data_IF_366381801864
#
_entry.id   IF_366381801864
#
_cell.length_a   1.000
_cell.length_b   1.000
_cell.length_c   1.000
_cell.angle_alpha   90.00
_cell.angle_beta   90.00
_cell.angle_gamma   90.00
#
_symmetry.space_group_name_H-M   'P 1'
#
loop_
_entity.id
_entity.type
_entity.pdbx_description
1 polymer ?
#
# COMPACT_ATOMS: atom_id res chain seq x y z
N UNK A 1 -18.36 -37.68 0.53
CA UNK A 1 -18.55 -36.46 0.07
C UNK A 1 -18.37 -35.11 1.32
N UNK A 2 -17.73 -34.90 1.02
CA UNK A 2 -17.22 -33.46 2.66
C UNK A 2 -17.25 -32.01 1.66
N UNK A 3 -18.10 -31.52 2.32
CA UNK A 3 -18.95 -30.59 2.05
C UNK A 3 -17.18 -29.35 2.32
N UNK A 4 -17.19 -29.24 1.21
CA UNK A 4 -15.96 -28.34 1.02
C UNK A 4 -16.72 -26.59 1.18
N UNK A 5 -17.18 -26.33 2.11
CA UNK A 5 -17.59 -25.13 2.19
C UNK A 5 -16.40 -24.04 2.00
N UNK A 6 -15.85 -22.95 0.85
CA UNK A 6 -14.92 -22.41 1.16
C UNK A 6 -15.13 -21.41 2.42
N UNK A 7 -14.02 -21.53 3.30
CA UNK A 7 -13.83 -21.04 4.57
C UNK A 7 -13.57 -19.05 3.87
N UNK A 8 -14.16 -18.27 3.83
CA UNK A 8 -13.95 -17.40 3.19
C UNK A 8 -13.48 -16.55 4.84
N UNK A 9 -12.10 -16.40 4.96
CA UNK A 9 -11.63 -15.37 6.04
C UNK A 9 -12.85 -13.95 6.05
N UNK A 10 -13.12 -13.86 7.51
CA UNK A 10 -13.17 -12.67 7.87
C UNK A 10 -12.65 -10.78 7.39
N UNK A 11 -13.69 -10.53 6.80
CA UNK A 11 -13.25 -9.11 6.36
C UNK A 11 -13.04 -8.46 8.19
N UNK A 12 -11.50 -7.34 7.60
CA UNK A 12 -11.14 -6.83 8.80
C UNK A 12 -11.41 -5.36 8.80
N UNK A 13 -12.86 -4.59 9.58
CA UNK A 13 -13.07 -3.78 9.24
C UNK A 13 -12.56 -2.90 10.69
N UNK A 14 -12.38 -1.57 10.19
CA UNK A 14 -11.89 -0.32 11.29
C UNK A 14 -12.85 1.11 10.74
N UNK A 15 -12.70 1.93 11.65
CA UNK A 15 -13.22 3.03 11.13
C UNK A 15 -11.96 4.03 10.96
N UNK A 16 -10.73 3.76 11.97
CA UNK A 16 -9.40 4.03 11.44
C UNK A 16 -8.52 3.41 10.50
N UNK A 17 -7.35 3.86 10.14
CA UNK A 17 -6.42 3.32 9.26
C UNK A 17 -5.68 2.29 10.18
N UNK A 18 -5.49 1.21 9.31
CA UNK A 18 -4.20 0.02 9.48
C UNK A 18 -2.97 0.19 9.35
N UNK A 19 -2.16 -0.48 9.94
CA UNK A 19 -0.82 -0.25 9.80
C UNK A 19 -0.87 -2.04 9.42
N UNK A 20 -0.41 -2.24 7.90
CA UNK A 20 0.23 -3.49 7.60
C UNK A 20 0.88 -4.05 7.56
N UNK A 21 1.61 -5.21 8.47
CA UNK A 21 3.42 -5.51 8.48
C UNK A 21 3.17 -6.61 7.33
N UNK A 22 3.96 -7.17 7.05
CA UNK A 22 4.88 -7.87 5.98
C UNK A 22 5.98 -8.71 6.60
N UNK A 23 6.80 -9.46 5.79
CA UNK A 23 7.92 -10.38 6.37
C UNK A 23 9.02 -9.90 6.35
N UNK A 24 9.48 -8.38 4.74
CA UNK A 24 10.43 -7.80 4.89
C UNK A 24 10.72 -6.95 6.29
N UNK A 25 12.25 -6.38 6.20
CA UNK A 25 12.68 -5.39 7.11
C UNK A 25 11.72 -4.40 8.12
N UNK A 26 11.11 -4.33 9.59
CA UNK A 26 10.44 -2.95 9.33
C UNK A 26 11.34 -2.47 10.75
N UNK A 27 11.62 -0.66 10.48
CA UNK A 27 12.73 -0.63 11.44
C UNK A 27 11.36 -0.03 12.72
N UNK A 28 11.83 0.18 13.97
CA UNK A 28 10.85 -0.01 15.07
C UNK A 28 10.62 1.76 15.30
N UNK A 29 11.28 2.74 14.65
CA UNK A 29 10.58 3.86 14.55
C UNK A 29 9.15 3.85 13.33
N UNK A 30 9.73 3.10 12.36
CA UNK A 30 8.48 3.49 11.34
C UNK A 30 7.10 3.07 11.33
N UNK A 31 7.39 0.99 12.26
CA UNK A 31 6.03 1.19 12.89
C UNK A 31 5.95 1.75 14.02
N UNK A 32 6.21 2.54 14.77
CA UNK A 32 5.49 3.62 15.69
C UNK A 32 5.09 4.71 14.85
N UNK A 33 5.59 5.17 13.35
CA UNK A 33 5.18 6.61 12.83
C UNK A 33 3.87 6.00 11.98
N UNK A 34 3.56 4.83 11.72
CA UNK A 34 2.70 3.80 11.13
C UNK A 34 1.73 3.62 11.87
N UNK A 35 1.79 3.47 13.49
CA UNK A 35 0.90 3.49 14.24
C UNK A 35 0.18 4.62 14.66
N UNK A 36 0.93 5.69 14.50
CA UNK A 36 0.17 7.03 15.01
C UNK A 36 -0.20 7.77 14.07
N UNK A 37 -0.66 7.05 12.94
CA UNK A 37 -1.33 7.90 11.57
C UNK A 37 -2.19 6.69 11.40
N UNK A 38 -2.18 5.09 11.68
CA UNK A 38 -2.95 4.19 11.08
C UNK A 38 -3.02 3.02 12.18
N UNK A 39 -3.46 3.03 13.37
CA UNK A 39 -3.76 2.92 14.82
C UNK A 39 -3.70 1.41 15.06
N UNK A 40 -4.39 0.61 13.73
CA UNK A 40 -4.72 -0.73 13.83
C UNK A 40 -3.90 -1.69 13.31
N UNK A 41 -3.53 -2.85 14.19
CA UNK A 41 -2.58 -3.36 13.50
C UNK A 41 -3.03 -4.87 12.79
N UNK A 42 -2.48 -5.16 11.62
CA UNK A 42 -2.82 -6.48 10.79
C UNK A 42 -1.48 -6.67 10.07
N UNK A 43 -1.49 -7.84 10.16
CA UNK A 43 -0.14 -8.65 9.92
C UNK A 43 -0.62 -9.51 8.14
N UNK A 44 0.57 -9.93 7.23
CA UNK A 44 0.49 -10.79 6.70
C UNK A 44 2.04 -11.41 7.02
N UNK A 45 1.48 -13.03 7.33
CA UNK A 45 1.77 -14.12 8.00
C UNK A 45 3.19 -13.57 8.85
N UNK A 46 4.41 -13.91 8.54
CA UNK A 46 5.55 -13.98 8.95
C UNK A 46 5.55 -12.21 9.73
N UNK A 47 4.82 -11.31 9.26
CA UNK A 47 5.06 -10.10 9.58
C UNK A 47 5.19 -9.96 10.85
N UNK A 48 3.71 -10.37 11.24
CA UNK A 48 2.92 -10.44 12.87
C UNK A 48 4.55 -11.01 13.57
N UNK A 49 5.67 -10.71 13.86
CA UNK A 49 6.65 -11.33 14.39
C UNK A 49 6.86 -9.78 14.71
N UNK A 50 7.18 -9.00 13.34
CA UNK A 50 7.58 -7.34 14.03
C UNK A 50 7.01 -6.45 15.00
N UNK A 51 5.10 -7.07 14.85
CA UNK A 51 4.04 -6.28 16.06
C UNK A 51 4.70 -6.95 16.97
N UNK A 52 4.48 -8.06 17.29
CA UNK A 52 4.40 -9.25 18.67
C UNK A 52 5.68 -8.58 19.10
N UNK A 53 7.13 -8.31 18.63
CA UNK A 53 8.76 -8.20 19.17
C UNK A 53 8.43 -6.78 19.76
N UNK A 54 7.26 -6.26 18.98
CA UNK A 54 7.64 -4.34 19.55
C UNK A 54 6.49 -4.11 20.50
N UNK A 55 5.50 -5.66 20.97
CA UNK A 55 4.89 -5.23 22.26
C UNK A 55 3.56 -4.96 21.50
N UNK A 56 3.21 -4.87 20.24
CA UNK A 56 1.72 -4.94 19.86
C UNK A 56 1.11 -6.23 19.24
N UNK A 57 0.46 -6.86 19.48
CA UNK A 57 -0.76 -7.97 19.14
C UNK A 57 -1.13 -7.49 18.04
N UNK A 58 -1.37 -8.17 16.75
CA UNK A 58 -2.11 -8.00 15.55
C UNK A 58 -3.09 -8.24 15.90
N UNK A 59 -4.63 -7.31 15.33
CA UNK A 59 -5.75 -7.63 15.24
C UNK A 59 -6.65 -8.82 14.37
N UNK A 60 -5.47 -8.65 13.42
CA UNK A 60 -5.72 -9.92 12.31
C UNK A 60 -4.51 -10.37 11.79
N UNK A 61 -4.33 -11.78 10.94
CA UNK A 61 -2.92 -12.20 10.87
C UNK A 61 -3.97 -13.05 9.26
N UNK A 62 -3.32 -12.62 7.90
CA UNK A 62 -3.78 -13.30 6.81
C UNK A 62 -2.90 -13.54 6.36
N UNK A 63 -2.43 -14.86 5.84
CA UNK A 63 -1.51 -15.81 4.88
C UNK A 63 -1.83 -17.57 5.03
N UNK A 64 -0.56 -17.83 4.41
CA UNK A 64 -0.63 -19.20 4.62
C UNK A 64 -0.33 -19.96 5.80
N UNK A 65 0.57 -19.07 6.35
CA UNK A 65 0.93 -19.43 7.74
C UNK A 65 2.31 -20.45 7.92
N UNK A 66 3.08 -20.20 6.67
CA UNK A 66 4.38 -20.98 6.25
C UNK A 66 5.48 -20.21 7.37
N UNK A 67 5.71 -19.17 6.89
CA UNK A 67 6.48 -18.09 7.61
C UNK A 67 6.27 -17.87 9.24
N UNK A 68 4.77 -18.28 10.09
CA UNK A 68 4.15 -17.52 11.36
C UNK A 68 4.91 -18.70 12.19
N UNK A 69 6.18 -18.04 12.69
CA UNK A 69 6.94 -18.79 13.86
C UNK A 69 5.77 -19.53 15.08
N UNK A 70 6.77 -20.55 16.01
CA UNK A 70 5.67 -21.20 16.87
C UNK A 70 5.46 -20.15 17.86
N UNK A 71 6.40 -19.57 18.60
CA UNK A 71 6.47 -18.71 19.43
C UNK A 71 5.61 -17.17 19.19
N UNK A 72 5.33 -16.89 18.13
CA UNK A 72 4.93 -15.93 17.91
C UNK A 72 3.58 -15.59 17.24
N UNK A 73 3.08 -17.10 16.89
CA UNK A 73 1.82 -18.06 16.86
C UNK A 73 1.35 -18.16 18.59
N UNK A 74 1.80 -18.44 18.82
CA UNK A 74 1.20 -18.39 20.48
C UNK A 74 1.47 -17.38 21.28
N UNK A 75 1.73 -15.90 20.95
CA UNK A 75 1.69 -14.78 21.37
C UNK A 75 0.13 -14.37 20.54
N UNK A 76 -0.49 -14.56 19.71
CA UNK A 76 -1.77 -14.33 19.19
C UNK A 76 -2.69 -15.02 19.17
N UNK A 77 -3.86 -14.48 19.82
CA UNK A 77 -5.28 -14.70 19.92
C UNK A 77 -5.59 -16.07 18.66
N UNK A 78 -5.89 -17.35 18.82
CA UNK A 78 -6.35 -18.06 17.60
C UNK A 78 -7.72 -17.64 16.63
N UNK A 79 -8.24 -17.04 17.30
CA UNK A 79 -9.27 -16.47 16.50
C UNK A 79 -9.08 -15.02 15.54
N UNK A 80 -7.85 -14.31 15.33
CA UNK A 80 -6.95 -13.36 14.80
C UNK A 80 -6.37 -14.02 14.18
N UNK A 81 -5.98 -15.37 13.57
CA UNK A 81 -5.21 -16.36 12.91
C UNK A 81 -6.20 -16.84 11.84
N UNK A 82 -6.30 -16.09 10.53
CA UNK A 82 -6.86 -16.35 9.19
C UNK A 82 -5.61 -17.17 8.14
N UNK A 83 -5.82 -18.14 8.24
CA UNK A 83 -5.16 -19.18 7.30
C UNK A 83 -5.45 -19.22 5.56
N UNK A 84 -5.42 -18.72 4.94
CA UNK A 84 -5.66 -18.45 3.20
C UNK A 84 -4.30 -19.39 2.23
N UNK A 85 -5.36 -20.15 2.50
CA UNK A 85 -4.60 -21.78 1.94
C UNK A 85 -4.27 -21.42 -0.11
N UNK A 86 -4.66 -20.71 -0.66
CA UNK A 86 -4.57 -20.13 -1.83
C UNK A 86 -3.20 -19.72 -2.53
N UNK A 87 -2.34 -20.22 -3.76
CA UNK A 87 -1.22 -19.83 -4.01
C UNK A 87 -0.96 -18.85 -5.01
N UNK A 88 -2.41 -18.32 -5.65
CA UNK A 88 -1.92 -17.51 -6.84
C UNK A 88 -2.07 -16.18 -6.69
N UNK A 89 -1.90 -15.97 -5.15
CA UNK A 89 -1.23 -14.43 -4.98
C UNK A 89 -0.41 -14.06 -3.63
N UNK A 90 0.22 -13.13 -3.67
CA UNK A 90 0.95 -12.82 -2.74
C UNK A 90 0.06 -12.50 -1.17
N UNK A 91 1.27 -12.60 -0.21
CA UNK A 91 0.51 -12.29 0.97
C UNK A 91 -0.11 -11.16 1.49
N UNK A 92 0.72 -10.28 0.50
CA UNK A 92 -0.03 -8.58 0.59
C UNK A 92 -1.03 -8.43 -0.32
N UNK A 93 -1.26 -9.18 -1.34
CA UNK A 93 -2.56 -8.79 -2.15
C UNK A 93 -3.84 -9.75 -0.96
N UNK A 94 -3.17 -11.12 -0.56
CA UNK A 94 -4.21 -11.79 0.72
C UNK A 94 -4.45 -10.56 1.29
N UNK A 95 -3.86 -9.93 2.01
CA UNK A 95 -4.48 -9.24 3.13
C UNK A 95 -4.83 -8.14 2.88
N UNK A 96 -4.58 -7.15 1.62
CA UNK A 96 -5.52 -6.36 1.05
C UNK A 96 -7.00 -6.57 0.78
N UNK A 97 -6.98 -7.94 0.34
CA UNK A 97 -8.13 -8.33 0.28
C UNK A 97 -9.47 -8.42 1.60
N UNK A 98 -8.77 -8.38 2.37
CA UNK A 98 -9.67 -8.99 3.64
C UNK A 98 -9.33 -7.62 4.45
N UNK A 99 -9.33 -6.91 4.19
CA UNK A 99 -9.21 -5.63 4.56
C UNK A 99 -10.21 -4.20 4.14
N UNK A 100 -11.02 -3.81 5.31
CA UNK A 100 -12.01 -2.89 4.33
C UNK A 100 -11.49 -1.31 5.55
N UNK A 101 -10.95 -0.98 5.71
CA UNK A 101 -10.55 0.53 6.01
C UNK A 101 -10.00 1.57 5.21
N UNK A 102 -10.68 3.14 5.94
CA UNK A 102 -10.10 4.17 5.23
C UNK A 102 -8.76 4.38 4.45
N UNK A 103 -7.90 3.64 5.24
CA UNK A 103 -6.53 4.48 4.81
C UNK A 103 -5.62 2.41 5.09
N UNK A 104 -4.65 2.12 4.42
CA UNK A 104 -3.84 0.97 5.08
C UNK A 104 -2.26 1.81 4.74
N UNK A 105 -1.25 1.81 6.12
CA UNK A 105 -0.05 2.06 5.78
C UNK A 105 0.93 0.77 5.88
N UNK A 106 1.62 0.16 4.87
CA UNK A 106 2.34 -1.10 4.95
C UNK A 106 3.69 -1.00 4.95
N UNK A 107 4.54 -1.75 5.77
CA UNK A 107 5.51 -1.93 6.20
C UNK A 107 5.87 -3.55 5.63
N UNK A 108 7.47 -3.57 5.32
CA UNK A 108 8.00 -5.03 5.30
C UNK A 108 7.75 -5.52 4.23
N UNK A 109 7.36 -4.51 2.96
CA UNK A 109 6.84 -5.48 1.79
C UNK A 109 7.66 -5.12 0.57
N UNK A 110 8.65 -4.07 0.88
CA UNK A 110 9.92 -3.64 0.25
C UNK A 110 11.10 -4.28 0.45
N UNK A 111 12.21 -4.28 -0.81
CA UNK A 111 13.31 -3.99 0.05
C UNK A 111 14.33 -5.31 -0.10
N UNK A 112 13.62 -6.55 -0.04
CA UNK A 112 14.29 -7.83 0.30
C UNK A 112 14.51 -8.69 -1.41
N UNK A 113 12.94 -8.97 -2.13
CA UNK A 113 12.80 -10.06 -3.09
C UNK A 113 12.77 -8.76 -3.98
N UNK A 114 12.93 -8.83 -5.15
CA UNK A 114 12.31 -7.28 -6.26
C UNK A 114 11.58 -8.00 -7.11
N UNK A 115 11.00 -9.49 -6.83
CA UNK A 115 9.55 -9.86 -7.97
C UNK A 115 8.64 -9.79 -6.57
N UNK A 116 8.62 -9.56 -5.16
CA UNK A 116 7.94 -9.35 -4.01
C UNK A 116 7.26 -8.08 -4.30
N UNK A 117 8.37 -6.99 -4.60
CA UNK A 117 8.46 -5.46 -4.60
C UNK A 117 7.59 -5.27 -5.88
N UNK A 118 7.65 -5.96 -6.82
CA UNK A 118 6.88 -5.70 -7.84
C UNK A 118 5.60 -6.15 -7.99
N UNK A 119 5.26 -7.32 -6.98
CA UNK A 119 4.15 -7.59 -7.03
C UNK A 119 3.18 -6.58 -6.20
N UNK A 120 4.01 -5.99 -5.05
CA UNK A 120 3.30 -5.34 -4.28
C UNK A 120 2.91 -3.98 -5.14
N UNK A 121 3.86 -3.11 -5.54
CA UNK A 121 3.51 -2.50 -7.01
C UNK A 121 1.98 -2.61 -7.96
N UNK A 122 1.94 -3.71 -8.33
CA UNK A 122 1.06 -4.65 -9.15
C UNK A 122 -0.16 -4.97 -8.19
N UNK A 123 -0.05 -4.99 -6.98
CA UNK A 123 -1.20 -4.94 -6.13
C UNK A 123 -1.82 -3.83 -5.73
N UNK A 124 -1.11 -2.79 -5.65
CA UNK A 124 -1.40 -1.43 -5.64
C UNK A 124 -2.46 -0.92 -6.62
N UNK A 125 -2.58 -1.40 -7.76
CA UNK A 125 -2.53 -0.59 -9.25
C UNK A 125 -3.86 -1.65 -9.44
N UNK A 126 -3.79 -3.32 -8.30
CA UNK A 126 -5.22 -3.64 -8.96
C UNK A 126 -6.20 -3.28 -7.81
N UNK A 127 -5.82 -2.49 -7.16
CA UNK A 127 -7.17 -2.36 -6.12
C UNK A 127 -7.37 -0.34 -6.11
N UNK A 128 -7.53 0.19 -6.85
CA UNK A 128 -7.63 1.79 -7.35
C UNK A 128 -8.26 2.10 -6.56
N UNK A 129 -9.33 1.30 -5.91
CA UNK A 129 -10.75 1.76 -4.71
C UNK A 129 -9.98 1.80 -3.16
N UNK A 130 -8.60 1.84 -3.09
CA UNK A 130 -7.76 1.62 -1.76
C UNK A 130 -7.18 2.28 -1.27
N UNK A 131 -7.14 2.97 -0.63
CA UNK A 131 -5.84 3.94 -0.28
C UNK A 131 -4.91 3.14 0.59
N UNK A 132 -3.55 3.28 -0.24
CA UNK A 132 -2.43 2.46 0.40
C UNK A 132 -1.41 2.76 0.53
N UNK A 133 -0.55 3.13 1.48
CA UNK A 133 0.82 3.69 1.10
C UNK A 133 1.94 2.78 1.71
N UNK A 134 2.64 2.00 0.54
CA UNK A 134 3.48 1.31 0.88
C UNK A 134 4.84 2.03 1.46
N UNK A 135 5.48 1.93 2.52
CA UNK A 135 6.16 2.63 3.24
C UNK A 135 7.50 2.12 2.95
N UNK A 136 8.73 2.18 2.25
CA UNK A 136 10.02 1.77 1.96
C UNK A 136 11.11 2.35 2.78
N UNK A 137 12.51 1.66 2.87
CA UNK A 137 13.87 2.05 3.30
C UNK A 137 13.89 3.80 2.94
N UNK A 138 13.89 3.95 1.91
CA UNK A 138 14.16 5.57 1.24
C UNK A 138 12.92 6.29 0.84
N UNK A 139 12.21 5.80 0.18
CA UNK A 139 10.67 6.20 -0.60
C UNK A 139 9.20 5.77 0.27
N UNK A 140 8.30 6.46 -0.08
CA UNK A 140 6.99 6.00 0.18
C UNK A 140 6.30 5.61 -1.43
N UNK A 141 5.27 4.71 -1.83
CA UNK A 141 4.73 4.49 -3.12
C UNK A 141 3.06 4.33 -2.59
N UNK A 142 2.65 5.17 -3.79
CA UNK A 142 0.93 5.24 -3.73
C UNK A 142 0.18 4.71 -5.12
N UNK A 143 -0.51 4.27 -5.08
CA UNK A 143 -1.27 4.49 -6.33
C UNK A 143 -2.34 5.86 -6.29
N UNK A 144 -1.92 6.99 -7.33
CA UNK A 144 -2.35 8.22 -7.36
C UNK A 144 -3.79 8.20 -7.66
N UNK A 145 -4.81 8.73 -6.92
CA UNK A 145 -6.04 8.56 -7.16
C UNK A 145 -6.38 9.91 -8.04
N UNK A 146 -7.58 9.92 -8.38
CA UNK A 146 -8.14 10.85 -9.46
C UNK A 146 -7.30 11.85 -9.75
N UNK A 147 -7.44 12.43 -8.05
CA UNK A 147 -6.78 14.13 -8.12
C UNK A 147 -6.66 13.78 -6.58
N UNK A 148 -5.07 14.19 -6.42
CA UNK A 148 -3.94 14.21 -5.34
C UNK A 148 -3.57 15.90 -5.60
N UNK A 149 -3.79 16.75 -4.02
CA UNK A 149 -3.49 17.49 -3.44
C UNK A 149 -2.13 17.65 -2.33
N UNK A 150 -0.85 17.85 -2.63
CA UNK A 150 -0.17 17.61 -1.96
C UNK A 150 0.86 18.89 -1.01
N UNK A 151 0.95 19.18 -0.28
CA UNK A 151 1.69 20.29 0.32
C UNK A 151 2.76 19.76 0.63
N UNK A 152 4.03 20.42 -0.01
CA UNK A 152 5.51 19.47 0.19
C UNK A 152 6.39 20.75 -0.07
N UNK A 153 7.31 20.66 0.70
CA UNK A 153 8.86 21.77 0.38
C UNK A 153 8.72 21.76 -0.99
N UNK A 154 9.05 22.94 -1.47
CA UNK A 154 10.04 22.85 -2.97
C UNK A 154 11.33 22.39 -2.96
N UNK A 155 11.32 22.00 -3.57
CA UNK A 155 12.58 21.06 -4.42
C UNK A 155 12.14 19.46 -3.92
N UNK A 156 11.28 19.22 -3.47
CA UNK A 156 11.59 17.91 -3.05
C UNK A 156 10.75 16.80 -4.28
N UNK A 157 11.60 15.93 -4.47
CA UNK A 157 11.38 15.12 -5.30
C UNK A 157 10.63 14.52 -5.46
N UNK A 158 9.54 14.30 -6.70
CA UNK A 158 8.69 13.15 -6.94
C UNK A 158 8.94 12.35 -8.09
N UNK A 159 8.46 11.38 -8.19
CA UNK A 159 8.81 10.37 -9.39
C UNK A 159 6.88 9.76 -9.82
N UNK A 160 6.60 9.78 -10.90
CA UNK A 160 5.37 9.05 -11.42
C UNK A 160 5.71 8.01 -12.26
N UNK A 161 5.35 6.48 -11.78
CA UNK A 161 5.69 5.30 -12.61
C UNK A 161 4.53 4.63 -13.03
N UNK A 162 4.26 5.18 -14.68
CA UNK A 162 2.45 4.84 -14.75
C UNK A 162 3.10 3.04 -15.15
N UNK A 163 1.55 2.00 -14.39
CA UNK A 163 1.44 0.60 -14.78
C UNK A 163 0.76 0.44 -16.17
N UNK A 164 0.08 1.54 -16.46
CA UNK A 164 -0.44 1.44 -17.42
C UNK A 164 -0.94 2.54 -18.55
N UNK A 165 -1.35 2.61 -19.88
CA UNK A 165 -1.57 3.96 -20.36
C UNK A 165 -2.13 5.29 -19.50
N UNK A 166 -1.38 5.70 -18.91
CA UNK A 166 -2.16 7.38 -18.20
C UNK A 166 -1.48 8.24 -18.96
N UNK A 167 -3.29 9.47 -19.11
CA UNK A 167 -2.20 10.80 -18.84
C UNK A 167 -2.80 11.66 -17.90
N UNK A 168 -2.12 12.92 -17.82
CA UNK A 168 -3.19 13.76 -16.62
C UNK A 168 -2.62 15.04 -16.99
N UNK A 169 -2.34 16.03 -15.65
CA UNK A 169 -1.97 17.52 -15.80
C UNK A 169 -1.48 17.88 -14.83
N UNK A 170 -0.74 18.59 -14.13
CA UNK A 170 -0.22 18.94 -12.82
C UNK A 170 -0.11 20.58 -13.14
N UNK A 171 -0.29 21.02 -11.51
CA UNK A 171 0.08 22.22 -11.32
C UNK A 171 1.48 21.80 -10.22
N UNK A 172 2.30 23.17 -9.94
CA UNK A 172 3.39 22.91 -8.67
C UNK A 172 4.99 22.30 -9.01
N UNK A 173 4.78 21.84 -10.13
CA UNK A 173 5.73 20.72 -10.45
C UNK A 173 7.26 21.42 -11.58
N UNK A 174 8.29 21.11 -11.21
CA UNK A 174 9.14 21.98 -12.37
C UNK A 174 8.78 21.34 -13.99
N UNK A 175 8.89 20.51 -13.88
CA UNK A 175 8.21 19.90 -14.98
C UNK A 175 6.67 19.25 -15.12
N UNK A 176 5.99 19.98 -15.75
CA UNK A 176 3.92 19.94 -15.54
C UNK A 176 4.28 18.68 -16.59
N UNK A 177 3.37 17.84 -16.30
CA UNK A 177 2.66 16.41 -17.06
C UNK A 177 1.37 16.97 -17.94
N UNK A 178 1.70 17.82 -18.38
CA UNK A 178 0.20 18.19 -19.14
C UNK A 178 0.44 17.77 -21.14
N UNK A 179 -0.51 17.40 -21.14
CA UNK A 179 0.19 16.68 -22.97
C UNK A 179 1.03 15.46 -23.07
N UNK A 180 1.43 14.82 -21.98
CA UNK A 180 2.77 13.70 -21.58
C UNK A 180 1.73 12.57 -22.02
N UNK A 181 1.80 11.76 -22.76
CA UNK A 181 1.12 10.33 -22.52
C UNK A 181 2.66 8.99 -22.33
N UNK A 182 2.12 9.14 -20.70
CA UNK A 182 2.68 7.56 -20.23
C UNK A 182 2.31 6.28 -20.30
N UNK A 183 3.39 5.45 -20.69
CA UNK A 183 3.23 4.52 -20.67
C UNK A 183 4.58 3.73 -20.05
N UNK A 184 3.83 2.46 -19.08
CA UNK A 184 5.33 1.66 -18.86
C UNK A 184 6.38 1.63 -19.57
N UNK A 185 6.20 0.94 -21.04
CA UNK A 185 7.59 0.33 -22.08
C UNK A 185 8.15 1.88 -22.70
N UNK A 186 7.65 3.44 -22.88
CA UNK A 186 8.11 4.80 -23.56
C UNK A 186 8.41 5.09 -22.65
N UNK A 187 7.43 6.11 -22.06
CA UNK A 187 7.61 6.91 -21.07
C UNK A 187 7.16 7.19 -19.80
N UNK A 188 8.25 7.08 -18.93
CA UNK A 188 7.69 7.38 -17.06
C UNK A 188 8.63 8.73 -16.89
N UNK A 189 7.95 8.98 -16.04
CA UNK A 189 8.06 10.45 -15.22
C UNK A 189 8.86 10.70 -13.54
N UNK A 190 10.19 9.80 -13.94
CA UNK A 190 11.28 9.77 -12.71
C UNK A 190 11.61 10.96 -12.55
N UNK A 191 12.04 11.18 -11.02
CA UNK A 191 12.95 12.26 -10.41
C UNK A 191 12.49 13.75 -11.05
N UNK A 192 11.02 14.21 -11.12
CA UNK A 192 10.58 15.70 -11.51
C UNK A 192 10.85 16.06 -9.76
N UNK A 193 10.19 17.50 -9.69
CA UNK A 193 10.61 18.19 -8.51
C UNK A 193 9.45 18.56 -8.22
N UNK A 194 8.73 19.51 -7.16
CA UNK A 194 8.16 20.44 -6.71
C UNK A 194 9.22 21.91 -7.13
N UNK A 195 7.71 23.23 -7.20
CA UNK A 195 7.92 24.05 -7.53
C UNK A 195 7.85 25.23 -6.27
N UNK A 196 6.44 24.62 -5.99
CA UNK A 196 6.25 25.33 -4.77
C UNK A 196 5.47 24.28 -4.00
N UNK A 197 5.08 24.88 -2.34
CA UNK A 197 4.74 24.06 -1.38
C UNK A 197 3.22 22.65 -1.92
N UNK A 198 2.53 23.32 -2.77
CA UNK A 198 1.39 22.93 -3.19
C UNK A 198 1.35 22.69 -4.78
N UNK A 199 1.56 21.09 -5.14
CA UNK A 199 0.98 20.26 -6.13
C UNK A 199 0.09 20.01 -6.03
N UNK A 200 -0.40 19.98 -7.12
CA UNK A 200 -1.94 19.13 -7.62
C UNK A 200 -1.70 18.19 -9.04
N UNK A 201 -2.02 16.84 -8.67
CA UNK A 201 -2.17 16.41 -10.12
C UNK A 201 -3.71 15.57 -10.01
N UNK A 202 -3.59 15.19 -10.92
CA UNK A 202 -4.99 14.74 -12.07
C UNK A 202 -4.69 14.01 -13.14
N UNK A 203 -5.09 13.09 -12.97
CA UNK A 203 -5.15 11.59 -13.69
C UNK A 203 -6.37 11.18 -14.97
N UNK A 204 -6.46 10.78 -15.71
CA UNK A 204 -7.55 10.66 -16.74
C UNK A 204 -8.09 9.08 -16.53
N UNK A 205 -7.07 8.27 -16.00
CA UNK A 205 -7.29 6.89 -15.46
C UNK A 205 -6.22 6.02 -14.48
N UNK A 206 -6.67 5.14 -14.03
CA UNK A 206 -5.97 4.30 -12.63
C UNK A 206 -4.42 3.99 -13.02
N UNK A 207 -3.71 3.44 -12.32
CA UNK A 207 -2.02 2.94 -12.89
C UNK A 207 -1.25 3.75 -12.69
N UNK A 208 -1.32 4.95 -12.46
CA UNK A 208 0.03 5.83 -12.08
C UNK A 208 0.78 5.40 -10.64
N UNK A 209 2.03 5.11 -10.30
CA UNK A 209 2.33 5.50 -9.25
C UNK A 209 3.15 6.49 -9.02
N UNK A 210 2.70 7.36 -7.63
CA UNK A 210 3.33 8.56 -7.05
C UNK A 210 4.38 7.50 -6.06
N UNK A 211 5.93 8.45 -6.07
CA UNK A 211 6.99 7.80 -5.44
C UNK A 211 8.01 9.40 -4.68
N UNK A 212 7.08 9.25 -3.61
CA UNK A 212 8.11 10.36 -2.74
C UNK A 212 9.07 10.17 -1.58
N UNK A 213 10.16 10.87 -1.17
CA UNK A 213 10.86 10.51 -0.08
C UNK A 213 9.63 10.03 1.16
N UNK A 214 10.05 8.75 1.99
CA UNK A 214 9.37 8.80 3.09
C UNK A 214 9.10 9.81 4.31
N UNK A 215 10.50 10.88 4.00
CA UNK A 215 9.73 11.95 4.63
C UNK A 215 8.73 12.95 4.97
N UNK A 216 7.76 12.54 3.73
CA UNK A 216 6.75 13.01 3.79
C UNK A 216 5.64 12.18 3.94
N UNK A 217 5.52 10.94 4.50
CA UNK A 217 4.50 10.44 4.99
C UNK A 217 2.90 10.97 5.56
N UNK A 218 3.42 12.28 6.57
CA UNK A 218 2.16 12.34 7.36
C UNK A 218 1.62 13.55 6.09
N UNK A 219 1.98 14.32 5.69
CA UNK A 219 1.62 15.01 3.96
C UNK A 219 1.01 14.55 3.26
N UNK A 220 1.80 13.05 3.00
CA UNK A 220 0.85 11.80 1.60
C UNK A 220 -0.21 11.34 2.29
N UNK A 221 -0.20 10.63 4.07
CA UNK A 221 -1.47 10.23 4.32
C UNK A 221 -2.56 11.42 4.53
N UNK A 222 -2.17 12.40 4.86
CA UNK A 222 -3.10 13.57 4.88
C UNK A 222 -3.86 13.64 3.31
N UNK A 223 -3.44 13.55 2.80
CA UNK A 223 -3.63 13.92 0.94
C UNK A 223 -4.23 12.89 0.87
N UNK A 224 -3.76 11.35 0.89
CA UNK A 224 -4.86 10.15 0.42
C UNK A 224 -6.41 9.85 1.51
N UNK A 225 -5.97 10.50 2.34
CA UNK A 225 -6.86 10.71 3.31
C UNK A 225 -8.47 11.90 2.98
N UNK A 226 -8.37 13.04 2.03
CA UNK A 226 -8.79 14.16 1.44
C UNK A 226 -9.44 13.82 -0.01
N UNK A 227 -8.17 12.69 -1.13
CA UNK A 227 -8.65 12.39 -1.81
C UNK A 227 -9.77 11.21 -2.04
N UNK A 228 -10.60 11.52 -3.59
CA UNK A 228 -11.38 10.44 -3.59
C UNK A 228 -10.53 9.49 -4.51
N UNK A 229 -11.41 7.87 -4.45
CA UNK A 229 -10.37 6.93 -4.56
C UNK A 229 -10.77 6.60 -5.93
N UNK A 230 -10.60 5.50 -7.36
CA UNK A 230 -11.08 5.30 -8.55
C UNK A 230 -12.21 4.06 -8.15
N UNK A 231 -13.26 4.44 -8.76
CA UNK A 231 -13.94 3.45 -8.92
C UNK A 231 -13.56 2.02 -9.58
N UNK A 232 -13.95 0.92 -8.52
CA UNK A 232 -13.76 -0.46 -8.81
C UNK A 232 -14.27 -0.63 -10.06
N UNK A 233 -13.41 -1.49 -11.00
CA UNK A 233 -13.49 -1.39 -12.79
C UNK A 233 -14.39 -3.17 -12.43
N UNK A 234 -16.18 -3.35 -12.52
CA UNK A 234 -16.20 -4.55 -12.16
C UNK A 234 -16.58 -5.09 -13.14
N UNK A 235 -15.51 -5.95 -13.35
CA UNK A 235 -15.02 -6.66 -14.86
C UNK A 235 -13.92 -7.43 -15.51
N UNK A 236 -12.78 -7.08 -15.01
CA UNK A 236 -11.60 -8.13 -14.85
C UNK A 236 -11.69 -8.95 -14.21
N UNK A 237 -11.42 -10.16 -14.07
CA UNK A 237 -11.31 -11.26 -12.90
C UNK A 237 -9.35 -11.37 -13.24
N UNK A 238 -9.12 -10.51 -12.55
CA UNK A 238 -7.40 -11.14 -12.30
C UNK A 238 -7.33 -12.15 -11.39
N UNK A 239 -6.76 -13.32 -12.93
CA UNK A 239 -6.42 -14.52 -12.83
C UNK A 239 -5.33 -14.51 -12.26
#
# INVERSE_FOLDING_TARGET
>A
MGNNVPIHAPLFRAEQGVTLLGGGAVAHADLALALALAPDLVAADGGAAHGVTAGHVPLAVYGDMDSLRPEIRAAIPPERIHALAEQDSTDFDKALRHIHVPMVIALGFTGDRIDHELAVYHGLAARPDMRCIVLGAHDLVVHAPPRLMLDLPAQTRLSLFPLTDVTGQSTGLVWPIDGVAFHPARRIGTSNMTKVGVVELCFDGPGMLLIVSRDHLAAVAQAMRAASVWSRTTGAPWV
#
